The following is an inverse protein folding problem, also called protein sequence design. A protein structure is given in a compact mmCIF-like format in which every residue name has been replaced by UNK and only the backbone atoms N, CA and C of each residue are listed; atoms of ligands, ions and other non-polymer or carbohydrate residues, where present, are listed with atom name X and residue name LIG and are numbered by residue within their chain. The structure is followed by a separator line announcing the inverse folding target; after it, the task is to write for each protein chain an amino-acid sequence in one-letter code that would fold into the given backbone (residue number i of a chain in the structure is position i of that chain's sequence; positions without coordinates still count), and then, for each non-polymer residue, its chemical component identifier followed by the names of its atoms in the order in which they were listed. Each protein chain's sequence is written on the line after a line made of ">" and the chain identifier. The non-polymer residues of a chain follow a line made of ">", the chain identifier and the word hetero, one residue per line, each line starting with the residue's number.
data_IF_778553995478
#
_entry.id   IF_778553995478
#
_cell.length_a   1.000
_cell.length_b   1.000
_cell.length_c   1.000
_cell.angle_alpha   90.00
_cell.angle_beta   90.00
_cell.angle_gamma   90.00
#
_symmetry.space_group_name_H-M   'P 1'
#
loop_
_entity.id
_entity.type
_entity.pdbx_description
1 polymer ?
#
# COMPACT_ATOMS: atom_id res chain seq x y z
N UNK A 1 -15.08 13.17 -28.98
CA UNK A 1 -14.20 13.98 -28.18
C UNK A 1 -14.63 13.29 -27.22
N UNK A 2 -13.56 13.14 -26.06
CA UNK A 2 -14.03 12.61 -24.79
C UNK A 2 -14.57 13.98 -23.96
N UNK A 3 -15.86 13.57 -23.28
CA UNK A 3 -16.73 14.91 -22.69
C UNK A 3 -15.92 15.08 -21.52
N UNK A 4 -16.37 16.57 -20.89
CA UNK A 4 -15.46 17.21 -19.70
C UNK A 4 -15.60 15.87 -18.61
N UNK A 5 -16.45 15.47 -18.12
CA UNK A 5 -16.11 14.29 -17.27
C UNK A 5 -15.53 13.37 -17.06
N UNK A 6 -15.14 13.02 -18.93
CA UNK A 6 -13.68 11.92 -19.25
C UNK A 6 -12.56 12.44 -19.10
N UNK A 7 -12.36 13.43 -19.56
CA UNK A 7 -11.16 15.06 -19.59
C UNK A 7 -10.73 15.22 -17.92
N UNK A 8 -11.74 15.60 -16.65
CA UNK A 8 -11.69 15.40 -15.67
C UNK A 8 -11.35 14.12 -15.16
N UNK A 9 -11.55 13.47 -15.07
CA UNK A 9 -11.07 12.05 -15.01
C UNK A 9 -9.86 11.71 -15.37
N UNK A 10 -8.85 12.08 -16.39
CA UNK A 10 -8.23 11.55 -17.06
C UNK A 10 -7.04 12.33 -16.03
N UNK A 11 -7.60 14.00 -16.22
CA UNK A 11 -6.37 14.88 -14.65
C UNK A 11 -6.53 14.40 -13.60
N UNK A 12 -7.55 13.82 -13.18
CA UNK A 12 -7.72 13.27 -11.37
C UNK A 12 -6.42 11.98 -11.58
N UNK A 13 -6.70 11.10 -12.29
CA UNK A 13 -5.85 10.00 -12.56
C UNK A 13 -4.23 10.04 -12.63
N UNK A 14 -3.99 10.92 -13.27
CA UNK A 14 -2.83 11.76 -13.79
C UNK A 14 -1.97 12.64 -12.29
N UNK A 15 -2.78 13.09 -11.36
CA UNK A 15 -2.23 13.42 -10.46
C UNK A 15 -2.03 13.19 -9.57
N UNK A 16 -3.07 11.89 -9.50
CA UNK A 16 -3.33 10.99 -8.73
C UNK A 16 -1.90 10.21 -8.63
N UNK A 17 -1.47 9.57 -9.61
CA UNK A 17 -0.29 8.89 -9.75
C UNK A 17 1.27 9.50 -9.53
N UNK A 18 0.73 10.86 -10.17
CA UNK A 18 2.59 11.87 -9.93
C UNK A 18 2.57 12.24 -8.53
N UNK A 19 1.40 12.04 -7.39
CA UNK A 19 1.64 11.94 -6.67
C UNK A 19 1.61 10.78 -5.38
N UNK A 20 1.34 10.01 -5.87
CA UNK A 20 1.91 8.36 -5.57
C UNK A 20 3.81 8.62 -5.78
N UNK A 21 3.72 9.10 -6.77
CA UNK A 21 5.01 9.07 -7.12
C UNK A 21 6.09 9.44 -6.27
N UNK A 22 5.66 10.77 -5.86
CA UNK A 22 6.37 11.95 -5.42
C UNK A 22 6.56 11.91 -4.13
N UNK A 23 5.45 11.46 -3.28
CA UNK A 23 5.38 10.78 -2.08
C UNK A 23 6.24 9.95 -1.61
N UNK A 24 5.69 8.75 -2.45
CA UNK A 24 6.78 7.87 -2.03
C UNK A 24 8.09 7.51 -2.55
N UNK A 25 8.16 8.59 -3.31
CA UNK A 25 9.98 8.89 -3.29
C UNK A 25 10.73 9.85 -2.38
N UNK A 26 9.94 10.86 -1.75
CA UNK A 26 10.43 11.84 -1.01
C UNK A 26 10.24 11.74 -0.11
N UNK A 27 8.76 11.27 0.68
CA UNK A 27 7.91 11.43 1.71
C UNK A 27 7.36 12.21 1.84
N UNK A 28 6.48 12.64 2.58
CA UNK A 28 5.11 13.69 2.38
C UNK A 28 5.57 15.20 2.82
N UNK A 29 6.87 15.36 3.80
CA UNK A 29 7.52 16.32 4.28
C UNK A 29 8.15 17.58 3.08
N UNK A 30 8.85 16.28 2.40
CA UNK A 30 9.65 17.07 1.17
C UNK A 30 8.89 16.49 -0.28
N UNK A 31 7.76 16.68 -0.04
CA UNK A 31 6.76 16.62 -1.01
C UNK A 31 6.15 17.99 -1.77
N UNK A 32 5.37 18.75 -2.30
CA UNK A 32 5.02 19.83 -2.52
C UNK A 32 4.25 20.08 -4.11
N UNK A 33 3.13 20.45 -3.87
CA UNK A 33 2.14 20.34 -4.67
C UNK A 33 2.84 20.86 -6.01
N UNK A 34 3.95 22.14 -6.24
CA UNK A 34 4.49 22.04 -7.40
C UNK A 34 5.42 20.91 -8.08
N UNK A 35 5.93 19.70 -7.18
CA UNK A 35 7.23 18.98 -7.62
C UNK A 35 5.20 17.97 -8.09
N UNK A 36 4.37 17.40 -7.56
CA UNK A 36 3.23 17.04 -8.16
C UNK A 36 2.87 17.65 -8.91
N UNK A 37 2.67 18.77 -9.32
CA UNK A 37 2.12 19.30 -10.27
C UNK A 37 2.99 19.38 -12.00
N UNK A 38 4.44 19.27 -11.38
CA UNK A 38 5.78 19.24 -12.62
C UNK A 38 5.32 17.99 -13.25
N UNK A 39 5.40 16.86 -12.50
CA UNK A 39 5.73 15.55 -12.63
C UNK A 39 3.71 15.26 -13.75
N UNK A 40 3.10 15.41 -13.16
CA UNK A 40 1.90 15.02 -13.62
C UNK A 40 1.47 16.19 -15.13
N UNK A 41 2.56 17.24 -15.62
CA UNK A 41 2.60 17.82 -16.58
C UNK A 41 1.20 19.03 -16.67
N UNK A 42 1.01 19.73 -15.50
CA UNK A 42 -0.61 20.19 -14.61
C UNK A 42 0.47 21.44 -14.17
N UNK A 43 -1.01 22.66 -14.07
CA UNK A 43 -0.51 23.82 -12.90
C UNK A 43 -0.87 23.30 -11.39
N UNK A 44 -0.20 23.95 -10.20
CA UNK A 44 -0.33 23.54 -9.42
C UNK A 44 -1.83 23.91 -8.43
N UNK A 45 -2.50 24.82 -8.95
CA UNK A 45 -3.58 25.41 -8.92
C UNK A 45 -4.66 24.42 -9.27
N UNK A 46 -4.53 23.35 -10.27
CA UNK A 46 -5.18 22.40 -10.73
C UNK A 46 -5.49 21.62 -9.90
N UNK A 47 -4.38 21.14 -8.92
CA UNK A 47 -4.10 20.15 -8.04
C UNK A 47 -5.52 20.81 -6.83
N UNK A 48 -5.19 21.95 -6.32
CA UNK A 48 -5.50 22.86 -5.48
C UNK A 48 -7.57 22.67 -5.45
N UNK A 49 -7.56 22.63 -7.06
CA UNK A 49 -8.98 22.89 -7.46
C UNK A 49 -9.88 21.34 -7.38
N UNK A 50 -8.88 20.51 -7.65
CA UNK A 50 -9.85 19.07 -7.88
C UNK A 50 -9.61 18.48 -6.65
N UNK A 51 -8.35 18.19 -5.51
CA UNK A 51 -8.01 18.12 -4.35
C UNK A 51 -8.34 18.74 -2.98
N UNK A 52 -7.90 19.92 -3.15
CA UNK A 52 -7.53 20.58 -2.31
C UNK A 52 -6.39 20.77 -1.77
N UNK A 53 -6.11 20.69 -0.67
CA UNK A 53 -4.65 21.21 0.14
C UNK A 53 -3.81 19.72 -0.30
N UNK A 54 -2.18 19.71 -0.02
CA UNK A 54 -1.59 18.68 0.10
C UNK A 54 -1.86 17.75 1.10
N UNK A 55 -2.13 17.83 2.07
CA UNK A 55 -2.64 17.39 3.44
C UNK A 55 -4.26 16.66 2.79
N UNK A 56 -4.89 17.08 2.46
CA UNK A 56 -6.23 16.41 2.06
C UNK A 56 -5.75 15.58 0.76
N UNK A 57 -5.36 15.95 -0.68
CA UNK A 57 -4.32 15.12 -1.18
C UNK A 57 -3.42 13.63 -0.57
N UNK A 58 -3.12 13.85 0.10
CA UNK A 58 -2.01 12.86 0.36
C UNK A 58 -3.34 11.78 1.41
N UNK A 59 -4.17 12.28 2.38
CA UNK A 59 -4.89 11.69 3.19
C UNK A 59 -6.03 10.90 2.06
N UNK A 60 -6.28 11.36 0.90
CA UNK A 60 -7.14 10.57 0.28
C UNK A 60 -6.09 9.38 -0.03
N UNK A 61 -5.23 10.17 -1.09
CA UNK A 61 -3.95 8.66 -1.72
C UNK A 61 -4.03 7.32 -0.65
N UNK A 62 -3.80 8.18 0.39
CA UNK A 62 -3.18 6.89 1.77
C UNK A 62 -4.58 5.69 2.43
N UNK A 63 -5.48 6.55 2.07
CA UNK A 63 -6.64 5.57 2.65
C UNK A 63 -6.66 4.66 1.59
N UNK A 64 -7.15 5.50 0.37
CA UNK A 64 -7.62 4.70 -0.80
C UNK A 64 -6.40 3.35 -1.15
N UNK A 65 -5.33 3.83 -1.20
CA UNK A 65 -4.69 3.04 -1.53
C UNK A 65 -4.27 1.72 -0.33
N UNK A 66 -4.05 2.30 0.99
CA UNK A 66 -4.51 0.93 2.43
C UNK A 66 -6.14 -0.06 2.11
N UNK A 67 -7.16 0.75 1.37
CA UNK A 67 -8.27 -0.33 1.00
C UNK A 67 -8.25 -0.75 0.36
N UNK A 68 -7.75 -0.60 -0.90
CA UNK A 68 -7.35 -1.68 -2.16
C UNK A 68 -6.54 -2.74 -1.46
N UNK A 69 -5.01 -2.66 -1.04
CA UNK A 69 -4.61 -3.29 -0.03
C UNK A 69 -5.22 -4.52 0.67
N UNK A 70 -6.25 -3.77 1.61
CA UNK A 70 -6.68 -4.50 2.81
C UNK A 70 -7.89 -5.44 1.52
N UNK A 71 -8.35 -4.63 0.67
CA UNK A 71 -8.83 -5.78 -0.25
C UNK A 71 -9.03 -7.21 -1.14
N UNK A 72 -7.17 -6.70 -1.09
CA UNK A 72 -6.48 -8.30 -1.26
C UNK A 72 -7.19 -10.06 -0.23
N UNK A 73 -7.69 -9.44 1.04
CA UNK A 73 -7.63 -10.54 1.53
C UNK A 73 -9.18 -10.48 2.02
N UNK A 74 -10.27 -9.82 1.34
CA UNK A 74 -11.15 -9.72 1.75
C UNK A 74 -12.34 -10.79 1.14
N UNK A 75 -11.89 -12.27 0.87
CA UNK A 75 -12.76 -13.19 0.18
C UNK A 75 -11.75 -14.53 0.58
N UNK A 76 -10.78 -14.36 1.59
CA UNK A 76 -10.28 -15.42 1.77
C UNK A 76 -11.11 -16.38 3.04
N UNK A 77 -11.26 -17.57 2.41
CA UNK A 77 -11.84 -18.73 3.48
C UNK A 77 -11.25 -19.31 3.93
N UNK A 78 -9.82 -19.85 2.95
CA UNK A 78 -9.30 -20.94 4.13
C UNK A 78 -8.43 -20.79 5.61
N UNK A 79 -7.46 -21.33 5.58
CA UNK A 79 -6.80 -21.08 6.94
C UNK A 79 -5.81 -20.43 6.48
N UNK A 80 -5.09 -20.04 8.20
CA UNK A 80 -4.11 -18.91 8.00
C UNK A 80 -2.50 -18.48 7.12
N UNK A 81 -2.59 -20.18 6.77
CA UNK A 81 -1.23 -19.78 6.03
C UNK A 81 -1.46 -19.88 4.71
N UNK A 82 -2.83 -20.50 4.36
CA UNK A 82 -3.29 -20.63 2.86
C UNK A 82 -3.82 -19.05 2.43
N UNK A 83 -4.19 -18.24 3.13
CA UNK A 83 -4.18 -17.50 3.20
C UNK A 83 -3.60 -16.22 2.68
N UNK A 84 -2.42 -16.48 3.99
CA UNK A 84 -1.07 -15.47 3.33
C UNK A 84 -0.46 -15.61 2.42
N UNK A 85 -0.45 -17.16 1.61
CA UNK A 85 0.14 -17.58 0.44
C UNK A 85 -0.29 -17.06 -0.56
N UNK A 86 -1.71 -16.58 -0.13
CA UNK A 86 -2.80 -16.22 -1.46
C UNK A 86 -2.72 -15.00 -1.64
N UNK A 87 -2.28 -14.40 -0.82
CA UNK A 87 -2.32 -13.05 -0.73
C UNK A 87 -1.27 -12.51 -0.86
N UNK A 88 0.29 -13.09 -0.96
CA UNK A 88 1.87 -13.17 -1.69
C UNK A 88 1.62 -13.33 -3.35
N UNK A 89 0.83 -14.48 -3.34
CA UNK A 89 0.59 -14.46 -5.18
C UNK A 89 -0.28 -13.48 -5.58
N UNK A 90 -1.67 -13.50 -5.00
CA UNK A 90 -2.11 -11.71 -5.56
C UNK A 90 -1.38 -10.62 -5.85
N UNK A 91 -0.73 -10.15 -4.68
CA UNK A 91 -0.05 -9.04 -4.70
C UNK A 91 1.77 -9.16 -5.88
N UNK A 92 2.35 -10.84 -6.47
CA UNK A 92 2.89 -10.55 -7.18
C UNK A 92 2.09 -11.00 -8.19
N UNK A 93 0.74 -11.02 -8.91
CA UNK A 93 0.27 -10.92 -9.88
C UNK A 93 -0.04 -9.61 -10.71
N UNK A 94 -0.03 -8.52 -9.35
CA UNK A 94 -0.31 -7.48 -9.25
C UNK A 94 0.33 -6.89 -10.21
N UNK A 95 2.06 -6.88 -9.51
CA UNK A 95 2.98 -6.04 -9.83
C UNK A 95 3.91 -6.80 -11.70
N UNK A 96 3.04 -8.08 -11.90
CA UNK A 96 3.41 -8.59 -13.23
C UNK A 96 2.44 -7.76 -14.17
N UNK A 97 0.99 -7.71 -13.77
CA UNK A 97 0.11 -7.35 -14.96
C UNK A 97 0.22 -5.57 -14.85
N UNK A 98 0.49 -4.93 -14.08
CA UNK A 98 1.17 -3.45 -14.06
C UNK A 98 2.35 -3.01 -13.58
N UNK A 99 2.56 -2.24 -14.60
CA UNK A 99 3.48 -1.58 -14.96
C UNK A 99 4.38 -0.67 -13.43
N UNK A 100 3.42 0.19 -13.29
CA UNK A 100 3.21 1.11 -11.94
C UNK A 100 2.85 0.69 -10.22
N UNK A 101 2.56 -0.94 -10.38
CA UNK A 101 2.08 -1.47 -9.15
C UNK A 101 3.40 -1.63 -8.07
N UNK A 102 4.42 -1.71 -8.62
CA UNK A 102 5.57 -1.19 -7.43
C UNK A 102 5.32 -0.04 -6.54
N UNK A 103 5.16 1.08 -7.66
CA UNK A 103 5.02 2.10 -6.62
C UNK A 103 4.12 2.49 -5.85
N UNK A 104 2.74 1.73 -5.73
CA UNK A 104 1.39 1.68 -4.97
C UNK A 104 2.17 0.73 -3.66
N UNK A 105 3.01 -0.13 -3.95
CA UNK A 105 3.59 -0.86 -3.01
C UNK A 105 4.40 0.27 -2.42
N UNK A 106 5.42 0.95 -2.57
CA UNK A 106 6.36 1.41 -1.93
C UNK A 106 5.69 2.70 -1.19
N UNK A 107 4.91 3.48 -2.09
CA UNK A 107 3.65 4.58 -1.29
C UNK A 107 3.45 3.67 0.21
N UNK A 108 2.72 2.28 0.07
CA UNK A 108 2.33 1.90 1.39
C UNK A 108 3.05 1.96 2.45
N UNK A 109 4.06 1.03 1.92
CA UNK A 109 5.39 0.61 2.71
C UNK A 109 5.71 2.31 3.75
N UNK A 110 6.28 3.33 2.75
CA UNK A 110 6.47 4.43 3.59
C UNK A 110 5.83 5.29 4.10
N UNK A 111 4.16 4.58 3.80
CA UNK A 111 2.96 5.09 4.49
C UNK A 111 3.06 4.47 5.98
N UNK A 112 3.26 3.41 6.05
CA UNK A 112 3.27 2.82 7.62
C UNK A 112 4.61 2.61 8.46
N UNK A 113 5.66 3.11 7.45
CA UNK A 113 6.97 2.96 8.18
C UNK A 113 7.56 4.77 8.40
N UNK A 114 7.48 5.28 7.55
CA UNK A 114 7.61 6.82 7.78
C UNK A 114 6.89 7.43 9.33
N UNK A 115 8.15 8.28 9.73
CA UNK A 115 7.66 9.32 11.04
C UNK A 115 7.33 10.42 10.18
N UNK A 116 7.16 10.41 9.16
CA UNK A 116 6.66 11.90 8.63
C UNK A 116 5.05 12.06 8.28
N UNK A 117 4.14 10.72 8.35
CA UNK A 117 2.99 10.75 8.28
C UNK A 117 2.25 11.68 9.01
N UNK A 118 1.18 12.14 9.20
CA UNK A 118 0.60 12.97 9.42
C UNK A 118 -0.51 12.33 10.44
N UNK A 119 -0.20 12.86 11.88
CA UNK A 119 -1.07 12.00 12.93
C UNK A 119 -1.89 12.09 12.65
N UNK A 120 -3.29 12.58 11.69
CA UNK A 120 -4.65 12.57 11.74
C UNK A 120 -4.52 11.20 10.88
N UNK A 121 -3.96 10.93 9.89
CA UNK A 121 -3.48 10.23 8.50
C UNK A 121 -3.78 9.04 9.22
N UNK A 122 -2.66 8.58 10.38
CA UNK A 122 -1.80 7.48 10.95
C UNK A 122 -3.29 6.81 12.02
N UNK A 123 -4.04 8.45 12.39
CA UNK A 123 -5.22 7.22 13.13
C UNK A 123 -5.93 6.75 12.37
N UNK A 124 -6.04 7.43 11.37
CA UNK A 124 -7.53 6.65 10.42
C UNK A 124 -6.70 5.48 9.75
N UNK A 125 -5.66 5.65 9.20
CA UNK A 125 -4.94 4.10 8.88
C UNK A 125 -4.90 2.82 9.97
N UNK A 126 -4.94 3.45 11.34
CA UNK A 126 -4.89 2.51 12.58
C UNK A 126 -6.53 2.10 12.67
N UNK A 127 -7.33 2.94 12.32
CA UNK A 127 -8.71 2.72 12.68
C UNK A 127 -9.63 1.81 10.98
N UNK A 128 -8.90 1.71 10.65
CA UNK A 128 -8.90 0.75 9.05
C UNK A 128 -8.08 -0.31 9.57
N UNK A 129 -7.32 -0.28 10.44
CA UNK A 129 -6.11 -1.61 10.29
C UNK A 129 -6.86 -2.80 11.32
N UNK A 130 -7.75 -1.52 12.59
CA UNK A 130 -9.02 -2.21 13.30
C UNK A 130 -10.05 -2.96 12.69
N UNK A 131 -10.24 -2.60 11.90
CA UNK A 131 -11.33 -3.19 10.92
C UNK A 131 -11.26 -4.01 9.93
N UNK A 132 -9.72 -4.17 9.83
CA UNK A 132 -9.45 -4.74 8.37
C UNK A 132 -9.28 -6.41 8.74
N UNK A 133 -9.77 -7.37 7.57
CA UNK A 133 -9.49 -8.59 7.72
C UNK A 133 -7.95 -8.88 7.94
N UNK A 134 -6.97 -8.36 8.04
CA UNK A 134 -5.88 -8.53 8.03
C UNK A 134 -5.53 -8.29 9.86
N UNK A 135 -5.89 -8.17 10.53
CA UNK A 135 -5.76 -7.76 12.06
C UNK A 135 -6.75 -9.12 12.35
N UNK A 136 -7.54 -9.74 12.07
CA UNK A 136 -8.35 -10.65 11.94
C UNK A 136 -7.77 -12.11 11.72
N UNK A 137 -6.90 -11.88 10.50
CA UNK A 137 -6.10 -12.80 10.24
C UNK A 137 -4.62 -13.52 11.19
N UNK A 138 -3.98 -12.36 11.85
CA UNK A 138 -3.26 -13.03 12.54
C UNK A 138 -3.68 -13.31 13.74
N UNK A 139 -4.54 -12.89 14.41
CA UNK A 139 -5.07 -13.46 15.43
C UNK A 139 -5.52 -14.85 15.26
N UNK A 140 -6.38 -14.98 13.87
CA UNK A 140 -6.87 -16.31 14.08
C UNK A 140 -5.51 -17.72 13.87
N UNK A 141 -4.58 -17.09 13.59
CA UNK A 141 -3.27 -18.00 13.00
C UNK A 141 -2.65 -18.03 14.57
N UNK A 142 -3.05 -17.08 15.40
CA UNK A 142 -2.68 -16.96 16.48
C UNK A 142 -3.49 -18.12 17.51
N UNK A 143 -4.45 -17.65 17.61
CA UNK A 143 -5.68 -18.70 18.50
C UNK A 143 -5.69 -20.25 17.78
N UNK A 144 -5.07 -20.04 16.55
CA UNK A 144 -4.74 -21.72 16.45
C UNK A 144 -3.56 -22.34 16.53
N UNK A 145 -2.52 -21.45 17.00
CA UNK A 145 -1.16 -21.97 17.33
C UNK A 145 -0.41 -22.18 16.28
N UNK A 146 -0.48 -21.79 14.82
CA UNK A 146 -0.09 -21.56 13.84
C UNK A 146 1.39 -20.41 13.89
N UNK A 147 0.78 -19.18 14.38
CA UNK A 147 1.77 -17.78 14.22
C UNK A 147 2.04 -17.09 15.66
N UNK A 148 3.48 -17.18 15.35
CA UNK A 148 4.22 -16.65 16.47
C UNK A 148 3.84 -15.99 18.04
N UNK A 149 3.36 -15.49 18.76
CA UNK A 149 3.26 -15.05 19.84
C UNK A 149 3.82 -13.37 19.30
N UNK A 150 2.97 -12.19 19.71
CA UNK A 150 2.72 -10.87 20.03
C UNK A 150 1.77 -9.80 19.15
N UNK A 151 2.42 -8.89 19.52
CA UNK A 151 1.24 -7.46 19.15
C UNK A 151 0.78 -7.62 17.58
N UNK A 152 -0.08 -8.32 17.23
CA UNK A 152 -0.82 -7.99 15.77
C UNK A 152 -0.75 -7.29 14.93
N UNK A 153 -0.28 -6.19 15.33
CA UNK A 153 -0.36 -5.34 14.17
C UNK A 153 1.62 -5.10 14.12
N UNK A 154 2.59 -5.67 15.16
CA UNK A 154 3.79 -5.62 14.99
C UNK A 154 4.04 -6.87 14.20
N UNK A 155 3.32 -7.75 14.51
CA UNK A 155 3.37 -9.06 13.67
C UNK A 155 2.80 -8.55 11.77
N UNK A 156 1.60 -8.09 11.80
CA UNK A 156 1.47 -7.76 10.28
C UNK A 156 2.96 -6.42 9.58
N UNK A 157 3.60 -5.71 10.26
CA UNK A 157 4.09 -5.09 10.16
C UNK A 157 5.40 -5.36 9.95
N UNK A 158 5.93 -7.05 10.72
CA UNK A 158 7.06 -7.60 10.33
C UNK A 158 7.06 -8.46 9.10
N UNK A 159 5.50 -9.09 8.60
CA UNK A 159 5.27 -9.87 7.31
C UNK A 159 5.56 -8.57 6.33
N UNK A 160 4.57 -7.51 6.03
CA UNK A 160 4.68 -6.84 5.43
C UNK A 160 5.95 -6.08 4.75
N UNK A 161 6.70 -5.72 5.54
CA UNK A 161 8.50 -5.40 5.68
C UNK A 161 9.17 -6.28 4.91
N UNK A 162 9.05 -7.65 5.28
CA UNK A 162 9.60 -8.91 4.75
C UNK A 162 9.33 -8.84 3.22
N UNK A 163 7.98 -9.10 2.83
CA UNK A 163 7.56 -9.29 1.88
C UNK A 163 7.80 -8.03 0.74
N UNK A 164 8.28 -7.04 1.63
CA UNK A 164 7.74 -5.64 0.35
C UNK A 164 9.47 -5.41 0.05
N UNK A 165 10.42 -5.78 1.16
CA UNK A 165 12.05 -5.73 0.57
C UNK A 165 12.30 -6.63 0.10
N UNK A 166 12.28 -8.11 0.29
CA UNK A 166 12.27 -9.16 -0.84
C UNK A 166 11.51 -8.97 -2.29
N UNK A 167 10.27 -8.39 -1.92
CA UNK A 167 10.02 -7.59 -4.05
C UNK A 167 10.70 -6.88 -4.36
N UNK A 168 10.66 -5.58 -3.73
CA UNK A 168 12.24 -4.50 -4.04
C UNK A 168 12.94 -5.33 -4.42
N UNK A 169 14.04 -5.90 -4.00
CA UNK A 169 15.31 -6.42 -4.12
C UNK A 169 15.08 -7.26 -5.63
N UNK A 170 13.96 -8.24 -5.48
CA UNK A 170 13.91 -8.93 -6.53
C UNK A 170 13.51 -8.30 -8.13
N UNK A 171 12.86 -7.41 -7.70
CA UNK A 171 12.44 -6.53 -9.03
C UNK A 171 13.26 -5.50 -9.68
N UNK A 172 14.09 -4.66 -8.77
CA UNK A 172 15.19 -3.96 -8.96
C UNK A 172 16.30 -4.50 -9.60
N UNK A 173 16.43 -6.18 -9.52
CA UNK A 173 18.13 -6.92 -9.63
C UNK A 173 17.11 -7.51 -10.64
N UNK A 174 15.92 -8.07 -11.24
CA UNK A 174 15.60 -8.87 -12.12
C UNK A 174 16.00 -9.98 -11.76
N UNK A 175 15.88 -10.70 -10.29
CA UNK A 175 15.72 -12.32 -10.03
C UNK A 175 14.13 -12.79 -10.22
N UNK A 176 14.40 -13.92 -9.61
CA UNK A 176 13.14 -14.54 -9.35
C UNK A 176 12.94 -14.38 -8.14
N UNK A 177 11.77 -13.97 -7.91
CA UNK A 177 10.63 -14.59 -6.48
C UNK A 177 10.86 -15.57 -5.74
N UNK A 178 11.24 -15.77 -4.55
CA UNK A 178 11.19 -16.60 -3.77
C UNK A 178 9.95 -17.72 -3.89
N UNK A 179 9.58 -18.85 -3.20
CA UNK A 179 8.32 -19.53 -3.11
C UNK A 179 7.51 -18.53 -2.37
N UNK A 180 6.22 -18.83 -2.60
CA UNK A 180 5.08 -17.89 -1.65
C UNK A 180 5.07 -18.06 -0.12
N UNK A 181 5.12 -19.33 0.25
CA UNK A 181 5.40 -19.89 1.47
C UNK A 181 6.73 -19.21 2.28
N UNK A 182 7.75 -19.49 1.95
CA UNK A 182 8.58 -18.21 2.98
C UNK A 182 8.28 -17.05 3.51
N UNK A 183 7.28 -15.90 2.57
CA UNK A 183 7.15 -14.75 3.28
C UNK A 183 6.36 -15.26 4.55
N UNK A 184 5.61 -16.30 4.65
CA UNK A 184 4.59 -16.74 5.52
C UNK A 184 5.18 -17.23 6.59
N UNK A 185 6.35 -18.00 6.81
CA UNK A 185 6.99 -19.02 7.42
C UNK A 185 8.07 -17.86 8.27
N UNK A 186 7.73 -16.58 8.00
CA UNK A 186 8.38 -15.64 9.37
C UNK A 186 7.80 -15.58 10.18
N UNK A 187 6.33 -15.90 9.90
CA UNK A 187 5.40 -15.81 11.31
C UNK A 187 5.08 -16.79 11.86
N UNK A 188 5.48 -18.21 11.50
CA UNK A 188 5.26 -19.41 11.71
C UNK A 188 5.57 -20.28 12.76
N UNK A 189 4.65 -20.38 13.71
CA UNK A 189 5.15 -20.69 15.24
C UNK A 189 6.07 -22.51 14.85
N UNK A 190 7.04 -22.94 15.30
CA UNK A 190 7.71 -23.97 14.81
C UNK A 190 7.30 -24.73 16.58
#
# INVERSE_FOLDING_TARGET
>A
MPSMSERRKATDERIYRAAIEEFGRRGYVNTTLSNIAKSAGITPGLIVQNFGSKEELYRKISLDITDRIYQLFSDLTDDWHNRCVTIVRRLKEQLELHENAIVYLDFYVSLITSLDTPDDVLNELYEMYNRSPVKLLIRGGQEAGDVIEGDPYSLHSLFWTTLYNTIQMCYNNKLDYPPDEWFVDVLRKH
#
